data_IF_949929308872
#
_entry.id   IF_949929308872
#
_cell.length_a   1.000
_cell.length_b   1.000
_cell.length_c   1.000
_cell.angle_alpha   90.00
_cell.angle_beta   90.00
_cell.angle_gamma   90.00
#
_symmetry.space_group_name_H-M   'P 1'
#
loop_
_entity.id
_entity.type
_entity.pdbx_description
1 polymer ?
#
# COMPACT_ATOMS: atom_id res chain seq x y z
N UNK A 1 -24.19 36.87 -25.12
CA UNK A 1 -23.52 37.47 -23.95
C UNK A 1 -23.53 35.90 -23.09
N UNK A 2 -22.81 34.99 -23.27
CA UNK A 2 -22.45 33.98 -22.92
C UNK A 2 -21.71 34.23 -21.74
N UNK A 3 -22.21 33.89 -20.49
CA UNK A 3 -21.28 34.14 -19.15
C UNK A 3 -20.64 32.31 -18.84
N UNK A 4 -19.57 32.46 -19.20
CA UNK A 4 -18.76 31.50 -18.89
C UNK A 4 -18.23 31.73 -17.30
N UNK A 5 -18.86 30.49 -16.41
CA UNK A 5 -18.77 30.34 -15.24
C UNK A 5 -17.67 29.71 -15.08
N UNK A 6 -16.16 30.13 -14.64
CA UNK A 6 -15.22 29.62 -14.63
C UNK A 6 -15.38 28.48 -13.04
N UNK A 7 -15.95 27.67 -13.31
CA UNK A 7 -16.00 26.37 -11.98
C UNK A 7 -14.45 26.41 -12.03
N UNK A 8 -14.23 27.04 -10.55
CA UNK A 8 -12.50 26.50 -10.09
C UNK A 8 -12.56 25.19 -9.35
N UNK A 9 -12.82 24.18 -10.14
CA UNK A 9 -12.28 22.77 -9.32
C UNK A 9 -10.96 22.88 -8.87
N UNK A 10 -11.19 22.89 -7.67
CA UNK A 10 -10.14 22.50 -6.81
C UNK A 10 -9.72 20.95 -6.68
N UNK A 11 -9.21 20.48 -7.55
CA UNK A 11 -8.93 19.20 -7.86
C UNK A 11 -7.63 19.42 -6.43
N UNK A 12 -8.43 18.20 -5.30
CA UNK A 12 -7.50 17.89 -4.01
C UNK A 12 -6.43 17.09 -4.72
N UNK A 13 -5.83 16.72 -5.53
CA UNK A 13 -4.62 15.47 -5.07
C UNK A 13 -4.58 15.14 -3.92
N UNK A 14 -4.56 13.52 -3.84
CA UNK A 14 -4.61 13.02 -3.21
C UNK A 14 -3.25 12.78 -3.18
N UNK A 15 -2.52 12.49 -2.50
CA UNK A 15 -0.79 11.40 -2.00
C UNK A 15 -1.24 10.33 -1.30
N UNK A 16 -1.16 9.07 -1.62
CA UNK A 16 -1.39 7.42 -1.20
C UNK A 16 0.26 7.08 -0.67
N UNK A 17 0.09 6.83 0.55
CA UNK A 17 1.26 6.05 0.86
C UNK A 17 1.07 4.09 0.78
N UNK A 18 1.34 3.41 0.14
CA UNK A 18 1.07 2.02 -0.33
C UNK A 18 1.83 1.23 0.43
N UNK A 19 1.82 0.09 1.88
CA UNK A 19 2.12 -0.72 2.55
C UNK A 19 1.56 -1.77 2.38
N UNK A 20 2.68 -3.27 2.64
CA UNK A 20 1.95 -4.28 2.60
C UNK A 20 3.30 -5.26 4.06
N UNK A 21 2.45 -6.16 4.32
CA UNK A 21 3.39 -6.84 4.99
C UNK A 21 4.20 -6.55 6.03
N UNK A 22 3.44 -6.02 6.95
CA UNK A 22 3.69 -5.11 7.98
C UNK A 22 3.83 -6.53 9.19
N UNK A 23 2.94 -7.29 9.72
CA UNK A 23 2.97 -8.96 10.17
C UNK A 23 2.79 -8.23 11.47
N UNK A 24 2.58 -7.67 11.89
CA UNK A 24 2.52 -7.48 13.44
C UNK A 24 3.82 -6.67 14.12
N UNK A 25 4.65 -6.05 13.35
CA UNK A 25 5.75 -5.16 13.44
C UNK A 25 5.64 -3.88 14.07
N UNK A 26 5.00 -3.68 15.33
CA UNK A 26 4.86 -2.37 15.64
C UNK A 26 6.20 -1.05 15.37
N UNK A 27 7.38 -1.50 15.31
CA UNK A 27 8.28 -0.64 15.36
C UNK A 27 8.63 -0.27 13.71
N UNK A 28 8.36 -1.20 12.63
CA UNK A 28 8.06 -1.62 11.57
C UNK A 28 7.14 -0.54 10.55
N UNK A 29 5.45 -0.53 11.71
CA UNK A 29 4.63 0.51 11.13
C UNK A 29 4.88 1.86 11.70
N UNK A 30 5.52 2.23 12.92
CA UNK A 30 5.66 3.02 13.53
C UNK A 30 6.86 4.32 11.98
N UNK A 31 7.86 3.25 12.07
CA UNK A 31 8.92 3.81 10.78
C UNK A 31 8.00 4.51 9.55
N UNK A 32 7.00 3.43 9.30
CA UNK A 32 5.91 3.79 7.80
C UNK A 32 5.48 5.24 8.46
N UNK A 33 5.15 5.08 9.37
CA UNK A 33 3.92 6.39 9.81
C UNK A 33 4.66 7.57 9.58
N UNK A 34 6.07 7.38 10.39
CA UNK A 34 6.78 8.90 10.18
C UNK A 34 7.30 9.26 8.79
N UNK A 35 7.20 7.94 7.57
CA UNK A 35 7.33 8.60 6.29
C UNK A 35 5.90 9.30 5.87
N UNK A 36 4.73 8.53 6.25
CA UNK A 36 3.21 9.12 5.79
C UNK A 36 3.20 10.57 6.16
N UNK A 37 3.72 10.82 7.67
CA UNK A 37 3.59 12.41 7.81
C UNK A 37 4.48 12.88 7.10
N UNK A 38 6.04 12.51 6.89
CA UNK A 38 6.85 13.30 6.61
C UNK A 38 7.04 13.91 4.91
N UNK A 39 6.12 13.07 4.10
CA UNK A 39 5.68 13.27 2.95
C UNK A 39 5.03 13.38 2.87
N UNK A 40 3.08 13.93 4.05
CA UNK A 40 2.15 14.74 3.43
C UNK A 40 0.79 13.74 3.08
N UNK A 41 0.96 12.45 3.17
CA UNK A 41 0.45 11.30 2.29
C UNK A 41 -0.77 11.84 3.02
N UNK A 42 -2.11 11.60 2.32
CA UNK A 42 -3.26 11.69 3.03
C UNK A 42 -4.17 10.31 3.15
N UNK A 43 -3.51 9.08 2.35
CA UNK A 43 -4.41 8.04 2.70
C UNK A 43 -3.09 6.92 2.14
N UNK A 44 -3.49 6.27 3.31
CA UNK A 44 -2.65 4.99 3.84
C UNK A 44 -3.63 3.85 2.77
N UNK A 45 -3.27 2.83 1.70
CA UNK A 45 -3.48 1.66 1.53
C UNK A 45 -2.17 0.66 1.50
N UNK A 46 -3.56 -0.35 3.01
CA UNK A 46 -2.67 -1.72 3.02
C UNK A 46 -3.42 -2.97 2.12
N UNK A 47 -2.34 -3.25 1.53
CA UNK A 47 -2.11 -4.77 0.86
C UNK A 47 -2.24 -5.66 1.20
N UNK A 48 -2.36 -5.87 2.86
CA UNK A 48 -2.64 -7.01 3.86
C UNK A 48 -1.34 -7.27 4.52
N UNK A 49 -1.70 -8.72 5.26
CA UNK A 49 -0.93 -9.50 6.10
C UNK A 49 -0.42 -7.97 6.98
N UNK A 50 -1.42 -7.92 7.68
CA UNK A 50 -1.26 -6.47 8.89
C UNK A 50 -0.80 -6.94 9.89
N UNK A 51 -1.68 -7.52 10.79
CA UNK A 51 -1.11 -8.45 12.29
C UNK A 51 -0.79 -9.84 11.94
N UNK A 52 -1.10 -10.50 11.66
CA UNK A 52 -0.27 -12.16 11.35
C UNK A 52 0.94 -12.12 10.99
N UNK A 53 1.99 -12.46 11.85
CA UNK A 53 3.20 -12.69 11.09
C UNK A 53 3.30 -14.21 10.35
N UNK A 54 2.44 -14.93 10.26
CA UNK A 54 2.12 -16.22 9.52
C UNK A 54 3.70 -17.17 9.87
N UNK A 55 3.13 -18.30 9.62
CA UNK A 55 4.28 -19.67 10.19
C UNK A 55 5.08 -19.62 9.57
N UNK A 56 5.39 -19.12 8.01
CA UNK A 56 6.52 -19.38 7.44
C UNK A 56 7.57 -18.08 7.48
N UNK A 57 7.21 -17.29 8.03
CA UNK A 57 8.03 -16.21 8.89
C UNK A 57 8.65 -16.18 10.21
N UNK A 58 9.94 -15.81 10.40
CA UNK A 58 9.98 -16.07 12.18
C UNK A 58 8.93 -15.03 12.95
N UNK A 59 9.39 -14.98 13.88
CA UNK A 59 8.48 -13.47 14.90
C UNK A 59 9.72 -12.07 14.41
N UNK A 60 8.52 -11.40 13.93
CA UNK A 60 9.20 -9.97 13.58
C UNK A 60 9.65 -9.20 14.79
N UNK A 61 10.63 -8.48 14.84
CA UNK A 61 11.27 -7.38 15.79
C UNK A 61 9.89 -6.45 15.93
N UNK A 62 9.64 -6.16 17.46
CA UNK A 62 8.83 -5.83 18.21
C UNK A 62 7.13 -6.26 17.69
N UNK A 63 7.36 -7.47 17.70
CA UNK A 63 5.66 -8.37 17.46
C UNK A 63 5.04 -7.33 18.54
N UNK A 64 3.92 -6.96 18.00
CA UNK A 64 2.64 -6.26 19.24
C UNK A 64 1.83 -5.78 18.03
N UNK A 65 0.59 -6.63 17.67
CA UNK A 65 -0.44 -7.06 16.90
C UNK A 65 -1.38 -6.13 17.39
N UNK A 66 -1.51 -5.84 18.39
CA UNK A 66 -2.51 -4.81 19.37
C UNK A 66 -2.21 -3.51 19.30
N UNK A 67 -0.76 -3.20 19.48
CA UNK A 67 -0.54 -2.16 19.37
C UNK A 67 -0.49 -1.36 17.91
N UNK A 68 0.17 -2.27 16.61
CA UNK A 68 -0.23 -2.02 15.45
C UNK A 68 -1.68 -1.56 14.98
N UNK A 69 -2.36 -2.54 16.10
CA UNK A 69 -4.17 -2.49 15.45
C UNK A 69 -4.41 -1.21 16.35
N UNK A 70 -4.11 -0.77 17.24
CA UNK A 70 -4.67 0.67 17.89
C UNK A 70 -4.16 1.43 17.07
N UNK A 71 -2.47 1.60 16.65
CA UNK A 71 -2.13 2.86 15.68
C UNK A 71 -2.81 3.12 14.70
N UNK A 72 -3.22 1.74 13.78
CA UNK A 72 -4.32 2.01 12.59
C UNK A 72 -5.30 2.66 12.61
N UNK A 73 -6.02 2.14 14.10
CA UNK A 73 -7.40 2.48 14.49
C UNK A 73 -7.54 3.90 14.59
N UNK A 74 -6.56 4.33 15.03
CA UNK A 74 -6.45 6.29 15.59
C UNK A 74 -6.49 6.82 14.15
N UNK A 75 -5.94 6.26 13.22
CA UNK A 75 -6.10 7.33 11.60
C UNK A 75 -7.30 6.36 10.26
N UNK A 76 -8.11 5.80 11.23
CA UNK A 76 -9.07 4.52 10.27
C UNK A 76 -9.80 5.69 9.48
N UNK A 77 -10.22 6.46 9.49
CA UNK A 77 -10.61 7.34 8.29
C UNK A 77 -9.80 7.84 6.89
N UNK A 78 -8.84 7.49 6.99
CA UNK A 78 -7.87 7.42 6.31
C UNK A 78 -7.10 6.71 5.74
N UNK A 79 -7.58 4.92 6.25
CA UNK A 79 -7.15 3.71 5.18
C UNK A 79 -8.02 3.34 4.35
N UNK A 80 -7.91 2.27 3.26
CA UNK A 80 -8.41 1.34 2.88
C UNK A 80 -7.13 0.30 2.56
N UNK A 81 -7.87 -0.95 2.64
CA UNK A 81 -7.27 -2.32 2.65
C UNK A 81 -7.81 -3.43 1.79
N UNK A 82 -7.27 -4.22 1.65
CA UNK A 82 -6.95 -5.60 1.07
C UNK A 82 -6.57 -6.91 1.78
N UNK A 83 -7.20 -8.22 1.65
CA UNK A 83 -6.73 -9.13 2.37
C UNK A 83 -5.64 -9.53 1.97
N UNK A 84 -4.44 -9.88 2.94
CA UNK A 84 -3.17 -10.53 2.85
C UNK A 84 -3.72 -12.44 2.79
N UNK A 85 -2.65 -13.29 2.83
CA UNK A 85 -2.89 -14.37 3.00
C UNK A 85 -3.19 -14.87 4.45
N UNK A 86 -2.60 -14.00 5.69
CA UNK A 86 -2.03 -14.01 6.60
C UNK A 86 -3.59 -13.78 7.73
N UNK A 87 -4.02 -12.26 6.37
CA UNK A 87 -5.22 -12.13 7.49
C UNK A 87 -6.58 -12.96 7.85
N UNK A 88 -7.40 -12.73 8.78
CA UNK A 88 -8.15 -13.10 9.05
C UNK A 88 -9.35 -12.48 9.77
N UNK A 89 -10.80 -13.01 9.99
CA UNK A 89 -11.76 -12.65 10.80
C UNK A 89 -11.55 -11.82 12.37
N UNK A 90 -10.58 -12.70 12.58
CA UNK A 90 -10.06 -12.52 14.20
C UNK A 90 -9.56 -10.87 13.89
N UNK A 91 -8.61 -11.08 12.91
CA UNK A 91 -8.14 -9.59 12.35
C UNK A 91 -8.70 -8.74 12.60
N UNK A 92 -9.81 -9.26 11.29
CA UNK A 92 -10.99 -7.86 10.97
C UNK A 92 -11.51 -7.26 12.68
N UNK A 93 -11.62 -8.51 13.53
CA UNK A 93 -12.43 -7.90 14.96
C UNK A 93 -11.74 -6.64 15.86
N UNK A 94 -10.43 -6.84 15.06
CA UNK A 94 -9.10 -5.64 15.95
C UNK A 94 -9.72 -4.58 15.18
N UNK A 95 -9.61 -4.49 13.59
CA UNK A 95 -9.58 -3.16 13.48
C UNK A 95 -10.47 -2.52 12.44
N UNK A 96 -11.07 -1.36 12.85
CA UNK A 96 -12.04 -0.59 12.60
C UNK A 96 -12.29 0.43 11.23
N UNK A 97 -11.69 -0.78 10.01
CA UNK A 97 -11.71 -0.31 8.39
C UNK A 97 -11.54 -1.95 7.87
N UNK A 98 -12.75 -1.94 6.91
CA UNK A 98 -12.48 -3.36 6.04
C UNK A 98 -11.27 -3.55 5.86
N UNK A 99 -10.84 -4.84 6.10
CA UNK A 99 -9.57 -5.66 5.29
C UNK A 99 -10.05 -6.85 4.44
N UNK A 100 -11.42 -7.55 4.23
CA UNK A 100 -11.34 -8.75 3.88
C UNK A 100 -11.39 -8.75 2.42
N UNK A 101 -11.68 -8.02 2.20
CA UNK A 101 -11.62 -8.07 0.30
C UNK A 101 -10.19 -7.94 -0.36
N UNK A 102 -10.34 -8.94 -1.32
CA UNK A 102 -9.11 -9.73 -1.90
C UNK A 102 -8.53 -8.60 -3.00
N UNK A 103 -9.13 -7.61 -3.30
CA UNK A 103 -8.71 -6.17 -4.34
C UNK A 103 -9.68 -5.60 -3.90
N UNK A 104 -9.40 -4.01 -4.38
CA UNK A 104 -9.66 -2.38 -4.42
C UNK A 104 -8.89 -1.93 -5.85
N UNK A 105 -9.87 -1.28 -6.21
CA UNK A 105 -9.67 -0.37 -7.82
C UNK A 105 -10.11 1.25 -6.98
N UNK A 106 -9.20 1.94 -7.01
CA UNK A 106 -9.27 3.37 -6.53
C UNK A 106 -9.10 3.86 -8.01
N UNK A 107 -10.16 5.00 -8.47
CA UNK A 107 -9.56 5.90 -9.16
C UNK A 107 -9.42 7.26 -8.59
N UNK A 108 -8.04 7.82 -9.00
CA UNK A 108 -7.71 9.38 -8.89
C UNK A 108 -7.56 9.98 -9.89
N UNK A 109 -7.86 10.99 -10.17
CA UNK A 109 -8.19 11.71 -11.49
C UNK A 109 -8.35 11.23 -12.70
N UNK A 110 -8.70 10.00 -12.82
CA UNK A 110 -8.50 8.86 -13.99
C UNK A 110 -7.74 8.05 -14.19
N UNK A 111 -7.00 8.19 -13.16
CA UNK A 111 -5.92 7.37 -13.12
C UNK A 111 -6.60 6.10 -12.29
N UNK A 112 -6.23 4.99 -12.48
CA UNK A 112 -6.91 3.60 -11.98
C UNK A 112 -5.74 2.91 -11.16
N UNK A 113 -5.51 2.95 -9.82
CA UNK A 113 -5.16 2.17 -8.88
C UNK A 113 -5.78 0.90 -8.65
N UNK A 114 -4.75 -0.13 -9.40
CA UNK A 114 -5.39 -1.94 -8.88
C UNK A 114 -4.69 -2.31 -7.55
N UNK A 115 -5.23 -2.70 -6.51
CA UNK A 115 -4.74 -3.02 -4.71
C UNK A 115 -4.95 -4.35 -4.81
N UNK A 116 -4.22 -5.13 -4.21
CA UNK A 116 -4.34 -6.36 -4.23
C UNK A 116 -3.23 -6.67 -3.07
N UNK A 117 -3.40 -7.69 -2.84
CA UNK A 117 -1.85 -8.22 -1.97
C UNK A 117 -0.98 -9.18 -2.80
N UNK A 118 -1.30 -10.02 -3.67
CA UNK A 118 0.15 -10.57 -4.71
C UNK A 118 -0.62 -12.09 -4.46
N UNK A 119 -1.38 -12.68 -3.66
CA UNK A 119 -1.40 -14.10 -3.73
C UNK A 119 -2.96 -14.83 -4.40
N UNK A 120 -3.59 -13.67 -4.78
CA UNK A 120 -4.65 -13.81 -5.92
C UNK A 120 -4.14 -13.20 -6.85
N UNK A 121 -4.28 -12.11 -6.97
CA UNK A 121 -3.45 -11.43 -8.05
C UNK A 121 -2.21 -10.68 -7.93
N UNK A 122 -1.65 -10.88 -8.91
CA UNK A 122 -0.42 -9.78 -9.15
C UNK A 122 0.23 -9.81 -10.81
N UNK A 123 1.21 -9.73 -10.79
CA UNK A 123 2.02 -9.51 -12.41
C UNK A 123 1.54 -10.67 -13.13
N UNK A 124 1.76 -11.49 -13.03
CA UNK A 124 1.73 -12.95 -13.30
C UNK A 124 0.09 -13.14 -13.92
N UNK A 125 -0.81 -12.87 -12.80
CA UNK A 125 -2.25 -12.91 -13.48
C UNK A 125 -2.99 -11.36 -12.70
N UNK A 126 -2.54 -10.86 -13.43
CA UNK A 126 -3.84 -9.51 -13.61
C UNK A 126 -5.29 -9.61 -13.43
N UNK A 127 -5.78 -8.57 -12.70
CA UNK A 127 -7.07 -8.76 -12.55
C UNK A 127 -7.74 -8.12 -13.85
N UNK A 128 -9.49 -8.76 -13.96
CA UNK A 128 -9.93 -8.51 -16.12
C UNK A 128 -10.20 -7.18 -16.52
N UNK A 129 -10.12 -6.06 -15.23
CA UNK A 129 -10.69 -4.92 -15.45
C UNK A 129 -8.96 -4.42 -15.42
N UNK A 130 -9.05 -3.21 -16.58
CA UNK A 130 -7.63 -2.50 -16.60
C UNK A 130 -7.59 -1.82 -15.80
N UNK A 131 -6.45 -1.24 -15.44
CA UNK A 131 -5.51 -0.66 -14.22
C UNK A 131 -4.45 0.22 -15.12
N UNK A 132 -4.13 0.96 -14.41
CA UNK A 132 -2.91 2.25 -14.66
C UNK A 132 -1.65 1.59 -14.51
N UNK A 133 -2.38 1.47 -12.90
CA UNK A 133 -1.36 0.96 -11.79
C UNK A 133 -1.68 -0.38 -11.23
N UNK A 134 -0.77 -1.06 -11.37
CA UNK A 134 -0.67 -2.32 -10.09
C UNK A 134 -0.13 -2.62 -8.99
N UNK A 135 -1.19 -2.19 -7.58
CA UNK A 135 -0.06 -2.63 -6.27
C UNK A 135 -0.35 -3.78 -5.98
N UNK A 136 0.93 -4.52 -5.64
CA UNK A 136 0.62 -5.43 -4.77
C UNK A 136 1.82 -5.69 -3.76
N UNK A 137 1.96 -6.56 -2.56
CA UNK A 137 3.31 -7.11 -1.89
C UNK A 137 3.07 -8.67 -1.93
N UNK A 138 3.49 -9.76 -0.81
CA UNK A 138 3.24 -10.91 -0.49
C UNK A 138 4.27 -11.68 -0.77
N UNK A 139 5.14 -11.45 -1.46
CA UNK A 139 6.70 -11.90 -2.15
C UNK A 139 7.75 -11.18 -1.26
N UNK A 140 7.49 -10.12 -0.57
CA UNK A 140 8.59 -9.29 0.11
C UNK A 140 9.71 -8.78 -0.32
N UNK A 141 9.26 -8.55 -1.75
CA UNK A 141 10.56 -8.31 -2.83
C UNK A 141 10.05 -7.09 -3.39
N UNK A 142 10.39 -5.58 -3.66
CA UNK A 142 10.10 -4.73 -4.13
C UNK A 142 10.41 -4.69 -5.58
N UNK A 143 9.59 -4.26 -6.67
CA UNK A 143 9.55 -4.22 -7.93
C UNK A 143 8.79 -2.49 -8.23
N UNK A 144 9.42 -2.17 -9.45
CA UNK A 144 8.86 -1.21 -10.16
C UNK A 144 9.22 -0.94 -11.43
N UNK A 145 7.74 -1.37 -12.41
CA UNK A 145 8.67 -1.54 -14.00
C UNK A 145 6.95 -1.29 -14.82
N UNK A 146 7.25 -0.95 -16.28
CA UNK A 146 5.99 -0.98 -17.12
C UNK A 146 5.94 -1.99 -17.72
N UNK A 147 4.74 -2.77 -17.12
CA UNK A 147 4.85 -4.16 -18.18
C UNK A 147 4.47 -3.70 -19.27
N UNK A 148 4.55 -4.71 -20.34
CA UNK A 148 4.11 -4.65 -21.78
C UNK A 148 3.05 -3.89 -22.12
N UNK A 149 1.34 -4.37 -21.39
CA UNK A 149 0.44 -3.54 -22.04
C UNK A 149 0.69 -2.04 -21.58
N UNK A 150 1.84 -1.90 -20.71
CA UNK A 150 1.47 -0.76 -20.45
C UNK A 150 1.68 -0.12 -18.71
N UNK A 151 0.91 -0.58 -18.41
CA UNK A 151 0.09 -0.69 -16.80
C UNK A 151 1.65 -0.82 -16.09
N UNK A 152 1.67 0.00 -14.75
CA UNK A 152 2.76 -0.05 -14.04
C UNK A 152 2.55 -0.77 -13.06
N UNK A 153 3.59 -2.28 -13.08
CA UNK A 153 3.56 -2.85 -11.46
C UNK A 153 4.49 -2.22 -10.37
N UNK A 154 3.84 -2.10 -9.33
CA UNK A 154 4.68 -2.17 -8.65
C UNK A 154 4.56 -3.16 -6.79
N UNK A 155 5.64 -3.60 -6.66
CA UNK A 155 5.60 -4.44 -5.79
C UNK A 155 6.27 -3.74 -4.16
N UNK A 156 5.67 -3.73 -3.07
CA UNK A 156 6.02 -2.46 -2.56
C UNK A 156 7.11 -3.60 -1.12
N UNK A 157 7.25 -4.33 -1.54
CA UNK A 157 8.22 -5.05 -0.61
C UNK A 157 7.58 -5.42 0.67
N UNK A 158 8.36 -5.84 1.87
CA UNK A 158 7.96 -5.23 3.02
C UNK A 158 8.56 -4.34 4.21
N UNK A 159 7.91 -3.45 5.10
CA UNK A 159 8.88 -2.82 5.95
C UNK A 159 10.06 -3.89 7.20
N UNK A 160 9.43 -5.04 7.51
CA UNK A 160 9.30 -6.08 8.51
C UNK A 160 10.14 -7.21 7.68
N UNK A 161 10.11 -7.97 6.84
CA UNK A 161 10.69 -9.34 6.22
C UNK A 161 10.85 -9.02 5.02
N UNK A 162 11.64 -7.94 4.82
CA UNK A 162 12.63 -7.52 3.20
C UNK A 162 12.93 -9.21 2.89
N UNK A 163 13.32 -9.42 1.63
CA UNK A 163 13.72 -10.33 1.02
C UNK A 163 15.04 -10.45 0.02
N UNK A 164 15.30 -10.86 -0.72
CA UNK A 164 16.41 -10.74 -1.58
C UNK A 164 17.85 -9.63 -1.35
N UNK A 165 18.49 -9.72 -0.21
CA UNK A 165 18.84 -8.66 0.60
C UNK A 165 18.43 -7.39 0.72
N UNK A 166 17.20 -6.99 0.53
CA UNK A 166 16.85 -5.68 0.67
C UNK A 166 16.38 -5.07 1.49
N UNK A 167 16.54 -3.80 1.60
CA UNK A 167 16.21 -2.57 2.99
C UNK A 167 14.66 -2.78 3.07
N UNK A 168 13.95 -2.36 4.30
CA UNK A 168 12.61 -2.56 4.02
C UNK A 168 12.35 -1.44 3.50
N UNK A 169 10.85 -1.79 3.07
CA UNK A 169 10.31 -0.50 1.85
C UNK A 169 8.53 -0.51 1.95
N UNK A 170 8.77 0.70 1.36
CA UNK A 170 7.24 1.07 1.00
C UNK A 170 6.61 1.51 -0.12
N UNK A 171 5.74 1.95 -1.00
CA UNK A 171 5.52 2.83 -1.76
C UNK A 171 4.71 4.23 -1.59
N UNK A 172 4.82 4.84 -2.71
CA UNK A 172 4.31 6.07 -2.42
C UNK A 172 3.91 6.62 -3.45
N UNK A 173 2.41 6.94 -3.83
CA UNK A 173 1.74 7.19 -5.28
C UNK A 173 1.54 8.76 -5.19
N UNK A 174 1.94 9.91 -6.30
CA UNK A 174 1.49 10.89 -6.08
C UNK A 174 1.13 11.48 -7.14
N UNK A 175 0.07 12.13 -7.95
CA UNK A 175 -0.04 12.45 -9.09
C UNK A 175 0.50 11.76 -10.56
N UNK A 176 0.46 10.79 -10.46
CA UNK A 176 0.91 9.91 -11.66
C UNK A 176 2.29 9.44 -11.38
N UNK A 177 2.60 9.60 -10.21
CA UNK A 177 4.38 9.61 -9.97
C UNK A 177 4.09 8.19 -9.23
N UNK A 178 4.65 6.72 -9.03
CA UNK A 178 5.07 5.90 -8.36
C UNK A 178 6.40 5.86 -7.38
N UNK A 179 6.93 5.97 -6.40
CA UNK A 179 7.96 6.16 -6.10
C UNK A 179 7.83 5.00 -4.85
N UNK A 180 8.97 3.63 -5.21
CA UNK A 180 9.97 3.00 -4.07
C UNK A 180 10.71 3.64 -2.86
N UNK A 181 10.57 3.71 -1.97
CA UNK A 181 11.43 4.00 -1.07
C UNK A 181 11.56 2.97 0.13
N UNK A 182 12.91 3.19 0.77
CA UNK A 182 12.96 2.81 2.26
C UNK A 182 12.18 3.32 3.42
N UNK A 183 12.13 2.83 4.21
CA UNK A 183 11.59 3.41 5.52
C UNK A 183 11.94 4.11 6.39
N UNK A 184 13.96 4.28 5.85
CA UNK A 184 14.22 5.50 6.30
C UNK A 184 14.33 6.40 5.62
N UNK A 185 13.54 6.48 4.50
CA UNK A 185 14.07 7.85 3.68
C UNK A 185 14.39 7.48 1.97
N UNK A 186 15.34 6.62 2.17
CA UNK A 186 16.17 6.59 1.15
C UNK A 186 15.28 5.95 -0.22
N UNK A 187 14.97 6.82 -1.53
CA UNK A 187 14.28 6.71 -2.87
C UNK A 187 15.17 5.58 -3.57
N UNK A 188 14.44 4.89 -3.67
CA UNK A 188 15.60 3.49 -4.59
C UNK A 188 14.69 3.54 -6.05
N UNK A 189 13.96 3.87 -6.27
CA UNK A 189 12.73 3.50 -7.54
C UNK A 189 11.66 4.82 -8.09
N UNK A 190 12.03 5.49 -9.06
CA UNK A 190 10.19 6.27 -9.11
C UNK A 190 9.59 5.79 -10.98
N UNK A 191 8.64 5.86 -10.90
CA UNK A 191 8.08 5.54 -12.29
C UNK A 191 6.87 6.46 -12.88
N UNK A 192 6.59 7.29 -13.61
CA UNK A 192 5.78 8.51 -13.94
C UNK A 192 4.63 7.71 -15.20
N UNK A 193 3.56 7.70 -14.87
CA UNK A 193 2.32 7.42 -16.16
C UNK A 193 2.50 7.54 -17.31
#
# INVERSE_FOLDING_TARGET
RALYYQLNINFRLMKYMILSDIHGSLPALQKALDIYRGTGCQMLCLLGDILNYGPRNGLPEGLDPKGVASLLNAMASDIVAVRGNCDSEVDQMLLQFPIMQDSLLIVDNGVRLWLTHGHVYNSGRKPAASADVLFYGHTHLWELYADADGTIVCNTGSPTFPKGGNKPTLAIYDNGRVTIMTTDGEVLATKDL
#
